data_IF_057956634907
#
_entry.id   IF_057956634907
#
_cell.length_a   1.000
_cell.length_b   1.000
_cell.length_c   1.000
_cell.angle_alpha   90.00
_cell.angle_beta   90.00
_cell.angle_gamma   90.00
#
_symmetry.space_group_name_H-M   'P 1'
#
loop_
_entity.id
_entity.type
_entity.pdbx_description
1 polymer ?
#
# COMPACT_ATOMS: atom_id res chain seq x y z
N UNK A 1 43.17 80.45 19.42
CA UNK A 1 43.11 80.20 17.91
C UNK A 1 41.95 79.27 18.44
N UNK A 2 40.49 79.16 17.70
CA UNK A 2 40.15 78.91 16.56
C UNK A 2 40.33 77.49 16.25
N UNK A 3 39.11 76.74 16.38
CA UNK A 3 37.56 76.47 15.60
C UNK A 3 37.30 75.06 15.96
N UNK A 4 36.02 75.23 16.30
CA UNK A 4 34.85 74.17 15.16
C UNK A 4 34.86 72.68 15.81
N UNK A 5 33.80 72.11 16.16
CA UNK A 5 32.49 72.56 16.37
C UNK A 5 31.60 71.52 17.40
N UNK A 6 30.02 72.02 17.37
CA UNK A 6 29.19 71.86 18.09
C UNK A 6 28.49 70.32 17.72
N UNK A 7 28.29 69.74 18.38
CA UNK A 7 27.04 68.72 18.04
C UNK A 7 25.67 68.54 19.01
N UNK A 8 24.88 68.74 18.88
CA UNK A 8 23.50 68.89 19.61
C UNK A 8 22.56 67.84 18.92
N UNK A 9 21.62 67.95 19.70
CA UNK A 9 20.47 66.63 20.45
C UNK A 9 19.60 66.74 18.75
N UNK A 10 18.76 65.62 18.08
CA UNK A 10 18.07 65.74 16.78
C UNK A 10 17.22 64.48 17.50
N UNK A 11 15.74 64.52 17.49
CA UNK A 11 15.10 64.14 17.69
C UNK A 11 14.87 63.37 17.14
N UNK A 12 14.55 61.88 17.02
CA UNK A 12 14.16 60.58 15.74
C UNK A 12 12.60 60.60 15.75
N UNK A 13 11.99 60.92 14.50
CA UNK A 13 10.50 60.66 14.67
C UNK A 13 10.38 59.48 13.60
N UNK A 14 9.74 58.47 14.34
CA UNK A 14 9.81 57.17 13.64
C UNK A 14 8.59 57.19 12.72
N UNK A 15 8.50 57.20 11.09
CA UNK A 15 7.59 57.02 10.52
C UNK A 15 7.51 56.03 10.12
N UNK A 16 6.28 55.31 10.33
CA UNK A 16 5.76 53.93 9.76
C UNK A 16 5.69 54.14 8.32
N UNK A 17 6.70 52.98 7.55
CA UNK A 17 7.04 52.42 6.21
C UNK A 17 5.80 51.40 6.22
N UNK A 18 4.48 51.73 5.33
CA UNK A 18 3.30 50.74 5.28
C UNK A 18 4.05 49.98 3.82
N UNK A 19 4.38 48.46 3.88
CA UNK A 19 4.83 47.63 2.60
C UNK A 19 3.33 47.26 2.06
N UNK A 20 2.80 48.32 1.11
CA UNK A 20 2.11 47.42 0.35
C UNK A 20 2.15 46.03 -0.54
N UNK A 21 2.19 44.72 0.09
CA UNK A 21 2.45 43.52 -0.18
C UNK A 21 1.74 43.60 -1.87
N UNK A 22 1.68 43.69 -3.02
CA UNK A 22 0.78 43.69 -4.21
C UNK A 22 1.05 42.03 -4.36
N UNK A 23 -0.19 41.11 -3.58
CA UNK A 23 -0.79 39.84 -4.12
C UNK A 23 -0.52 39.67 -5.85
N UNK A 24 0.48 40.02 -6.31
CA UNK A 24 0.25 39.16 -7.88
C UNK A 24 -0.37 37.43 -7.70
N UNK A 25 -1.97 37.75 -7.76
CA UNK A 25 -2.57 36.51 -8.17
C UNK A 25 -1.73 36.29 -9.71
N UNK A 26 -1.16 34.73 -9.48
CA UNK A 26 -0.26 34.59 -10.53
C UNK A 26 -1.83 33.71 -11.46
N UNK A 27 -1.83 34.44 -12.74
CA UNK A 27 -2.68 34.39 -13.83
C UNK A 27 -2.93 32.13 -13.55
N UNK A 28 -4.43 31.98 -13.11
CA UNK A 28 -4.27 30.86 -13.41
C UNK A 28 -3.97 29.97 -14.89
N UNK A 29 -2.69 28.81 -15.12
CA UNK A 29 -2.69 28.77 -16.14
C UNK A 29 -3.66 27.79 -16.87
N UNK A 30 -3.83 27.56 -18.08
CA UNK A 30 -5.00 27.24 -18.92
C UNK A 30 -5.13 25.88 -18.44
N UNK A 31 -6.41 25.44 -17.74
CA UNK A 31 -6.88 24.18 -17.42
C UNK A 31 -6.56 23.01 -18.87
N UNK A 32 -5.55 22.37 -18.55
CA UNK A 32 -5.85 21.20 -19.59
C UNK A 32 -6.39 19.97 -20.15
N UNK A 33 -6.75 19.64 -21.34
CA UNK A 33 -8.07 19.16 -21.51
C UNK A 33 -7.86 18.02 -20.40
N UNK A 34 -9.32 17.38 -19.93
CA UNK A 34 -9.04 16.15 -19.24
C UNK A 34 -8.77 14.93 -19.94
N UNK A 35 -8.21 13.87 -19.33
CA UNK A 35 -8.07 12.48 -19.75
C UNK A 35 -8.89 11.60 -19.15
N UNK A 36 -9.50 10.29 -19.50
CA UNK A 36 -10.15 9.59 -19.14
C UNK A 36 -9.43 8.61 -18.12
N UNK A 37 -8.96 8.40 -18.70
CA UNK A 37 -7.74 6.72 -17.94
C UNK A 37 -7.15 7.85 -16.88
N UNK A 38 -6.01 8.93 -16.89
CA UNK A 38 -5.23 9.91 -15.79
C UNK A 38 -6.06 10.51 -14.80
N UNK A 39 -7.80 10.90 -15.79
CA UNK A 39 -8.31 11.99 -14.69
C UNK A 39 -9.62 11.67 -13.68
N UNK A 40 -10.66 10.92 -15.10
CA UNK A 40 -12.24 10.02 -14.43
C UNK A 40 -11.98 8.73 -13.50
N UNK A 41 -11.07 7.46 -14.20
CA UNK A 41 -11.23 6.74 -13.56
C UNK A 41 -10.66 6.44 -11.96
N UNK A 42 -9.23 7.57 -11.47
CA UNK A 42 -9.47 7.15 -10.33
C UNK A 42 -10.51 7.80 -9.27
N UNK A 43 -11.15 8.87 -10.20
CA UNK A 43 -12.41 9.14 -9.05
C UNK A 43 -13.30 8.18 -8.80
N UNK A 44 -13.53 7.44 -9.97
CA UNK A 44 -14.62 6.08 -10.11
C UNK A 44 -13.86 5.43 -9.10
N UNK A 45 -12.62 4.59 -9.09
CA UNK A 45 -11.72 4.09 -8.33
C UNK A 45 -12.14 4.79 -6.54
N UNK A 46 -11.74 5.52 -6.88
CA UNK A 46 -12.02 6.27 -4.99
C UNK A 46 -13.37 6.54 -4.64
N UNK A 47 -14.37 6.38 -5.26
CA UNK A 47 -15.61 6.64 -4.80
C UNK A 47 -15.73 4.87 -4.64
N UNK A 48 -15.49 4.21 -4.93
CA UNK A 48 -15.79 2.53 -5.25
C UNK A 48 -16.80 2.08 -5.81
N UNK A 49 -16.75 2.57 -6.78
CA UNK A 49 -17.82 2.54 -8.58
C UNK A 49 -17.31 1.12 -8.95
N UNK A 50 -15.84 0.97 -9.27
CA UNK A 50 -15.50 0.09 -9.99
C UNK A 50 -14.93 -0.86 -9.18
N UNK A 51 -15.23 -1.70 -7.70
CA UNK A 51 -14.95 -2.54 -6.95
C UNK A 51 -15.73 -4.05 -6.95
N UNK A 52 -15.53 -4.54 -6.82
CA UNK A 52 -16.36 -6.09 -7.29
C UNK A 52 -17.51 -6.10 -6.75
N UNK A 53 -17.92 -5.73 -5.07
CA UNK A 53 -18.94 -5.25 -5.06
C UNK A 53 -20.23 -4.44 -5.29
N UNK A 54 -19.68 -3.73 -6.42
CA UNK A 54 -20.55 -2.98 -7.12
C UNK A 54 -20.48 -2.91 -8.83
N UNK A 55 -19.52 -2.10 -9.64
CA UNK A 55 -20.32 -2.34 -11.20
C UNK A 55 -18.78 -2.97 -11.77
N UNK A 56 -17.60 -3.43 -10.93
CA UNK A 56 -16.65 -4.61 -11.56
C UNK A 56 -17.03 -5.81 -10.85
N UNK A 57 -18.39 -6.24 -10.64
CA UNK A 57 -18.95 -7.66 -10.71
C UNK A 57 -18.32 -8.32 -11.29
N UNK A 58 -17.87 -9.49 -11.46
CA UNK A 58 -17.25 -10.39 -12.86
C UNK A 58 -18.17 -10.72 -13.43
N UNK A 59 -17.90 -10.50 -15.03
CA UNK A 59 -18.43 -10.77 -15.88
C UNK A 59 -20.44 -9.86 -16.53
N UNK A 60 -20.68 -9.62 -15.27
CA UNK A 60 -22.06 -9.30 -15.31
C UNK A 60 -22.22 -7.58 -15.00
N UNK A 61 -21.34 -7.46 -14.58
CA UNK A 61 -21.52 -5.79 -13.50
C UNK A 61 -22.71 -5.80 -12.92
N UNK A 62 -23.31 -4.20 -12.76
CA UNK A 62 -24.45 -4.40 -11.43
C UNK A 62 -25.69 -3.69 -12.23
N UNK A 63 -26.68 -4.47 -12.70
CA UNK A 63 -27.68 -4.15 -12.94
C UNK A 63 -27.65 -3.71 -14.91
N UNK A 64 -27.26 -4.51 -15.77
CA UNK A 64 -26.49 -3.81 -16.71
C UNK A 64 -25.61 -2.54 -17.12
N UNK A 65 -24.91 -2.45 -16.19
CA UNK A 65 -23.55 -1.27 -16.26
C UNK A 65 -22.39 -2.34 -15.37
N UNK A 66 -21.62 -1.88 -16.31
CA UNK A 66 -20.06 -2.50 -16.35
C UNK A 66 -18.89 -1.51 -16.33
N UNK A 67 -18.22 -1.90 -15.17
CA UNK A 67 -17.19 -1.29 -15.03
C UNK A 67 -16.06 -2.42 -14.40
N UNK A 68 -15.01 -2.20 -15.33
CA UNK A 68 -13.29 -3.23 -14.93
C UNK A 68 -12.99 -3.09 -13.37
N UNK A 69 -12.38 -4.16 -12.77
CA UNK A 69 -11.82 -3.93 -11.59
C UNK A 69 -10.96 -2.95 -11.35
N UNK A 70 -10.96 -1.96 -10.50
CA UNK A 70 -9.94 -0.72 -10.08
C UNK A 70 -9.64 -0.11 -11.73
N UNK A 71 -10.56 -0.22 -12.44
CA UNK A 71 -9.91 0.50 -13.23
C UNK A 71 -9.07 0.16 -14.67
N UNK A 72 -8.40 -1.37 -14.34
CA UNK A 72 -7.80 -2.01 -15.10
C UNK A 72 -7.95 -1.96 -16.93
N UNK A 73 -8.88 -1.79 -17.53
CA UNK A 73 -9.49 -1.36 -18.84
C UNK A 73 -10.12 -0.24 -19.15
N UNK A 74 -9.44 0.98 -19.16
CA UNK A 74 -10.41 2.33 -18.96
C UNK A 74 -11.19 2.84 -19.93
N UNK A 75 -10.63 1.51 -21.71
CA UNK A 75 -11.51 1.88 -22.83
C UNK A 75 -12.32 0.97 -22.21
N UNK A 76 -12.85 -0.07 -21.98
CA UNK A 76 -13.80 -0.67 -21.61
C UNK A 76 -14.62 0.28 -20.66
N UNK A 77 -14.10 0.72 -19.85
CA UNK A 77 -14.84 1.71 -18.80
C UNK A 77 -15.70 2.76 -19.68
N UNK A 78 -15.11 3.68 -20.02
CA UNK A 78 -15.22 4.30 -21.47
C UNK A 78 -16.14 4.78 -22.19
N UNK A 79 -16.27 3.07 -22.77
CA UNK A 79 -17.19 2.63 -23.77
C UNK A 79 -18.39 2.16 -22.67
N UNK A 80 -18.51 1.91 -21.67
CA UNK A 80 -19.45 0.96 -20.93
C UNK A 80 -20.56 2.51 -20.14
N UNK A 81 -19.62 3.61 -20.02
CA UNK A 81 -19.83 5.44 -19.61
C UNK A 81 -20.61 5.92 -20.34
N UNK A 82 -20.04 5.77 -22.05
CA UNK A 82 -20.18 6.78 -22.99
C UNK A 82 -21.53 6.35 -24.10
N UNK A 83 -21.11 5.20 -24.81
CA UNK A 83 -21.25 4.79 -25.71
C UNK A 83 -23.06 3.75 -25.83
N UNK A 84 -22.80 2.91 -24.58
CA UNK A 84 -23.52 1.71 -24.31
C UNK A 84 -24.61 2.07 -24.00
N UNK A 85 -25.95 1.50 -24.34
CA UNK A 85 -26.89 1.98 -25.29
C UNK A 85 -27.46 3.29 -25.10
N UNK A 86 -26.52 3.63 -26.25
CA UNK A 86 -26.67 4.75 -27.23
C UNK A 86 -26.70 6.16 -25.69
N UNK A 87 -25.46 6.15 -24.73
CA UNK A 87 -25.11 7.04 -24.19
C UNK A 87 -26.18 7.33 -22.97
N UNK A 88 -27.19 6.35 -22.83
CA UNK A 88 -28.05 6.33 -21.98
C UNK A 88 -27.51 7.25 -20.23
N UNK A 89 -26.17 7.25 -19.99
CA UNK A 89 -25.65 7.67 -18.75
C UNK A 89 -25.11 8.95 -18.50
N UNK A 90 -25.15 9.53 -19.79
CA UNK A 90 -24.22 11.14 -19.87
C UNK A 90 -24.99 11.71 -21.34
N UNK A 91 -24.98 13.06 -20.35
CA UNK A 91 -25.72 14.04 -21.20
C UNK A 91 -24.81 15.59 -21.08
N UNK A 92 -24.04 15.65 -22.09
CA UNK A 92 -23.18 16.55 -22.02
C UNK A 92 -23.66 18.14 -21.89
N UNK A 93 -24.92 18.01 -22.86
CA UNK A 93 -25.68 19.75 -22.47
C UNK A 93 -26.44 19.99 -21.33
N UNK A 94 -26.16 18.97 -20.53
CA UNK A 94 -26.39 19.53 -18.76
C UNK A 94 -25.89 18.28 -18.18
N UNK A 95 -24.36 18.52 -17.82
CA UNK A 95 -23.89 17.57 -17.01
C UNK A 95 -24.57 17.18 -16.13
N UNK A 96 -24.91 17.57 -15.14
CA UNK A 96 -25.78 17.32 -13.85
C UNK A 96 -26.64 16.39 -14.42
N UNK A 97 -27.41 16.46 -15.23
CA UNK A 97 -28.95 15.80 -15.53
C UNK A 97 -27.83 14.07 -15.91
N UNK A 98 -26.80 13.79 -16.44
CA UNK A 98 -26.24 12.43 -16.25
C UNK A 98 -26.29 11.83 -15.53
N UNK A 99 -27.31 10.47 -16.01
CA UNK A 99 -27.63 9.26 -14.96
C UNK A 99 -26.35 9.07 -14.07
N UNK A 100 -25.29 9.03 -14.46
CA UNK A 100 -23.96 8.82 -14.05
C UNK A 100 -24.03 9.65 -12.82
N UNK A 101 -24.06 11.33 -12.97
CA UNK A 101 -23.81 11.99 -11.69
C UNK A 101 -25.20 11.69 -10.87
N UNK A 102 -26.20 11.90 -11.71
CA UNK A 102 -27.26 12.14 -10.25
C UNK A 102 -27.27 9.98 -9.58
N UNK A 103 -26.83 9.11 -9.98
CA UNK A 103 -26.87 8.13 -9.16
C UNK A 103 -25.80 7.86 -8.25
N UNK A 104 -24.85 8.50 -8.81
CA UNK A 104 -23.18 8.61 -8.19
C UNK A 104 -23.88 9.51 -6.36
N UNK A 105 -24.21 10.87 -6.75
CA UNK A 105 -24.69 11.50 -6.10
C UNK A 105 -25.95 11.29 -5.25
N UNK A 106 -26.73 10.20 -5.64
CA UNK A 106 -27.85 9.51 -4.97
C UNK A 106 -28.98 10.60 -4.99
N UNK A 107 -29.36 11.51 -6.18
CA UNK A 107 -29.88 12.65 -6.47
C UNK A 107 -31.51 11.44 -7.03
N UNK A 108 -30.77 10.44 -7.65
CA UNK A 108 -32.03 9.43 -7.80
C UNK A 108 -31.03 8.40 -7.34
N UNK A 109 -32.30 7.52 -6.66
CA UNK A 109 -32.25 6.59 -5.76
C UNK A 109 -31.20 5.17 -6.45
N UNK A 110 -30.05 4.98 -6.13
CA UNK A 110 -28.52 4.27 -6.07
C UNK A 110 -28.72 3.13 -5.05
N UNK A 111 -28.56 1.95 -5.68
CA UNK A 111 -28.70 1.07 -4.50
C UNK A 111 -27.13 0.57 -4.04
N UNK A 112 -26.47 1.56 -4.36
CA UNK A 112 -25.07 1.57 -3.52
C UNK A 112 -24.77 2.64 -2.82
N UNK A 113 -25.80 3.20 -2.53
CA UNK A 113 -25.99 4.66 -1.73
C UNK A 113 -25.62 5.62 -2.50
N UNK A 114 -25.15 7.15 -1.73
CA UNK A 114 -24.24 8.46 -2.24
C UNK A 114 -22.71 7.75 -2.31
N UNK A 115 -22.23 7.90 -3.06
CA UNK A 115 -21.11 7.67 -3.70
C UNK A 115 -20.00 8.93 -4.18
N UNK A 116 -20.74 10.11 -4.21
CA UNK A 116 -20.07 11.31 -4.67
C UNK A 116 -20.48 12.10 -4.46
N UNK A 117 -20.15 13.07 -3.45
CA UNK A 117 -20.94 14.69 -3.38
C UNK A 117 -20.77 15.30 -3.98
N UNK A 118 -22.11 16.13 -4.44
CA UNK A 118 -21.82 17.19 -5.70
C UNK A 118 -20.39 18.37 -4.81
N UNK A 119 -20.75 18.56 -4.03
CA UNK A 119 -19.79 19.75 -3.76
C UNK A 119 -17.98 19.33 -3.72
N UNK A 120 -17.82 17.92 -3.84
CA UNK A 120 -16.38 17.05 -4.18
C UNK A 120 -15.36 17.37 -5.46
N UNK A 121 -14.34 17.52 -5.54
CA UNK A 121 -13.60 17.44 -6.83
C UNK A 121 -13.90 16.88 -7.16
N UNK A 122 -13.74 15.37 -7.03
CA UNK A 122 -14.23 14.37 -7.99
C UNK A 122 -15.25 14.26 -8.87
N UNK A 123 -16.47 15.01 -8.08
CA UNK A 123 -18.03 15.45 -8.99
C UNK A 123 -17.94 16.32 -9.63
N UNK A 124 -17.14 17.32 -9.06
CA UNK A 124 -17.20 18.92 -10.13
C UNK A 124 -16.23 18.71 -11.43
N UNK A 125 -15.07 17.79 -11.13
CA UNK A 125 -13.86 17.32 -12.43
C UNK A 125 -15.42 16.42 -13.26
N UNK A 126 -16.15 15.35 -13.01
CA UNK A 126 -16.78 14.88 -13.99
C UNK A 126 -17.68 15.65 -14.70
N UNK A 127 -18.38 16.60 -14.00
CA UNK A 127 -19.24 17.48 -14.46
C UNK A 127 -18.52 18.26 -15.61
N UNK A 128 -17.10 18.48 -15.41
CA UNK A 128 -16.37 19.10 -16.52
C UNK A 128 -15.90 18.06 -17.57
N UNK A 129 -16.19 16.91 -17.12
CA UNK A 129 -15.23 16.35 -18.17
C UNK A 129 -16.55 15.68 -19.37
N UNK A 130 -17.71 15.88 -18.85
CA UNK A 130 -18.84 15.45 -19.53
C UNK A 130 -19.32 17.23 -20.05
N UNK A 131 -19.06 18.79 -19.81
CA UNK A 131 -18.92 19.82 -20.62
C UNK A 131 -18.47 19.89 -21.51
N UNK A 132 -16.76 19.49 -21.12
CA UNK A 132 -15.92 19.17 -22.45
C UNK A 132 -16.38 17.95 -23.32
N UNK A 133 -17.10 17.57 -23.78
CA UNK A 133 -17.33 16.39 -24.27
C UNK A 133 -17.25 14.89 -24.22
N UNK A 134 -16.66 14.75 -22.82
CA UNK A 134 -16.12 13.37 -22.47
C UNK A 134 -15.14 12.80 -23.31
N UNK A 135 -14.00 13.42 -23.58
CA UNK A 135 -12.77 13.00 -24.45
C UNK A 135 -12.05 12.07 -23.64
N UNK A 136 -11.69 11.07 -24.11
CA UNK A 136 -10.98 9.63 -23.63
C UNK A 136 -9.55 10.39 -23.14
N UNK A 137 -8.77 10.77 -24.60
CA UNK A 137 -7.71 10.86 -24.44
C UNK A 137 -6.71 10.73 -25.82
N UNK A 138 -5.98 11.12 -25.82
CA UNK A 138 -5.04 10.93 -27.19
C UNK A 138 -3.67 9.85 -26.92
N UNK A 139 -2.98 9.14 -28.26
CA UNK A 139 -1.91 8.17 -27.74
C UNK A 139 -0.70 9.00 -27.37
N UNK A 140 -0.73 10.25 -27.19
CA UNK A 140 0.44 11.20 -26.80
C UNK A 140 0.13 12.04 -25.42
N UNK A 141 -1.20 11.84 -24.87
CA UNK A 141 -1.39 12.21 -23.80
C UNK A 141 -0.25 11.04 -22.57
N UNK A 142 0.35 12.33 -21.38
CA UNK A 142 1.16 11.15 -20.68
C UNK A 142 0.73 9.88 -19.87
N UNK A 143 0.93 9.14 -19.66
CA UNK A 143 0.78 7.73 -19.15
C UNK A 143 1.30 8.03 -17.85
N UNK A 144 0.65 7.64 -16.54
CA UNK A 144 0.77 8.03 -15.80
C UNK A 144 1.81 6.55 -15.10
N UNK A 145 3.15 6.60 -14.57
CA UNK A 145 4.47 5.51 -14.40
C UNK A 145 4.79 5.88 -13.33
N UNK A 146 4.40 6.14 -11.87
CA UNK A 146 4.38 6.23 -10.52
C UNK A 146 3.67 7.22 -9.61
N UNK A 147 3.86 6.55 -8.44
CA UNK A 147 3.50 7.57 -7.35
C UNK A 147 4.74 7.30 -6.11
N UNK A 148 4.60 8.72 -5.50
CA UNK A 148 5.24 8.56 -4.17
C UNK A 148 4.21 9.32 -3.16
N UNK A 149 4.71 8.78 -2.43
CA UNK A 149 4.02 9.95 -0.84
C UNK A 149 4.83 10.01 -0.24
N UNK A 150 4.93 11.61 0.40
CA UNK A 150 5.35 12.30 1.44
C UNK A 150 5.41 12.99 2.84
N UNK A 151 5.74 12.48 3.50
CA UNK A 151 6.77 11.64 4.18
C UNK A 151 6.25 10.31 3.72
N UNK A 152 7.30 9.01 3.32
CA UNK A 152 7.31 7.32 3.19
C UNK A 152 7.88 6.98 4.51
N UNK A 153 8.39 7.34 5.35
CA UNK A 153 8.33 7.05 6.99
C UNK A 153 8.44 8.12 7.55
N UNK A 154 7.95 7.65 9.16
CA UNK A 154 7.96 8.85 9.90
C UNK A 154 7.90 7.97 11.21
N UNK A 155 8.69 8.54 12.59
CA UNK A 155 8.41 8.11 13.73
C UNK A 155 7.25 9.16 14.17
N UNK A 156 6.27 8.24 14.73
CA UNK A 156 5.18 9.23 15.41
C UNK A 156 4.70 8.95 16.60
N UNK A 157 4.49 9.81 17.65
CA UNK A 157 3.92 9.85 19.16
C UNK A 157 2.20 9.19 18.42
N UNK A 158 1.76 8.49 19.79
CA UNK A 158 0.78 8.27 20.29
C UNK A 158 -0.42 9.29 19.88
N UNK A 159 -1.33 9.37 19.43
CA UNK A 159 -2.62 10.17 19.41
C UNK A 159 -1.79 11.17 18.83
N UNK A 160 -1.04 10.68 17.49
CA UNK A 160 -0.64 12.14 16.97
C UNK A 160 -1.13 11.88 15.25
N UNK A 161 -1.22 13.24 14.66
CA UNK A 161 -1.81 13.33 13.34
C UNK A 161 -0.11 13.90 12.00
N UNK A 162 -0.33 12.92 11.00
CA UNK A 162 0.24 13.30 10.34
C UNK A 162 -0.52 13.36 8.38
N UNK A 163 0.01 15.12 7.91
CA UNK A 163 -0.64 15.04 6.47
C UNK A 163 0.48 14.77 5.42
N UNK A 164 -0.27 13.42 4.36
CA UNK A 164 0.87 13.39 3.76
C UNK A 164 0.77 13.52 1.86
N UNK A 165 1.45 13.72 1.34
CA UNK A 165 1.43 14.30 0.20
C UNK A 165 1.60 13.39 -0.64
N UNK A 166 0.68 13.22 -1.87
CA UNK A 166 0.81 12.53 -2.86
C UNK A 166 1.04 12.75 -4.07
N UNK A 167 2.14 12.40 -4.89
CA UNK A 167 2.66 13.08 -6.11
C UNK A 167 2.27 11.96 -7.02
N UNK A 168 1.52 12.25 -8.25
CA UNK A 168 1.79 11.57 -9.37
C UNK A 168 2.89 11.55 -10.31
N UNK A 169 3.69 10.92 -10.77
CA UNK A 169 4.54 10.93 -12.06
C UNK A 169 3.88 10.37 -13.20
N UNK A 170 4.55 10.89 -14.12
CA UNK A 170 3.46 11.23 -15.88
C UNK A 170 5.06 10.51 -16.35
N UNK A 171 4.65 9.56 -17.53
CA UNK A 171 6.05 9.24 -18.41
C UNK A 171 6.92 10.48 -19.16
N UNK A 172 6.28 12.03 -19.37
CA UNK A 172 6.78 13.28 -19.98
C UNK A 172 7.04 13.79 -19.09
N UNK A 173 7.61 13.04 -17.58
CA UNK A 173 8.25 13.95 -16.14
C UNK A 173 7.75 14.42 -15.84
N UNK A 174 6.30 15.05 -16.37
CA UNK A 174 5.34 15.96 -15.51
C UNK A 174 4.70 14.99 -13.92
N UNK A 175 4.40 16.09 -13.24
CA UNK A 175 3.83 15.78 -11.48
C UNK A 175 2.84 16.23 -11.27
N UNK A 176 1.73 15.79 -10.54
CA UNK A 176 0.68 15.67 -10.34
C UNK A 176 0.51 15.76 -8.47
N UNK A 177 -0.42 17.15 -7.87
CA UNK A 177 -0.61 16.29 -6.44
C UNK A 177 -1.57 15.72 -6.77
N UNK A 178 -2.02 14.43 -6.04
CA UNK A 178 -3.15 13.53 -6.14
C UNK A 178 -3.60 13.13 -4.86
N UNK A 179 -3.03 13.99 -3.84
CA UNK A 179 -3.35 13.79 -1.86
C UNK A 179 -4.96 13.50 -2.10
N UNK A 180 -5.56 14.53 -2.59
CA UNK A 180 -7.09 14.12 -2.91
C UNK A 180 -7.59 13.45 -3.84
N UNK A 181 -6.68 12.29 -4.28
CA UNK A 181 -7.66 11.41 -5.34
C UNK A 181 -6.71 10.14 -4.94
N UNK A 182 -5.94 10.25 -4.11
CA UNK A 182 -5.19 8.57 -4.00
C UNK A 182 -6.62 7.99 -2.72
N UNK A 183 -6.40 6.75 -2.37
CA UNK A 183 -6.99 5.91 -1.54
C UNK A 183 -5.80 5.23 -0.56
N UNK A 184 -5.97 5.41 0.76
CA UNK A 184 -5.56 5.28 2.11
C UNK A 184 -5.79 4.43 2.61
N UNK A 185 -5.26 3.11 3.24
CA UNK A 185 -5.80 2.12 4.21
C UNK A 185 -5.00 1.84 4.79
N UNK A 186 -4.31 2.10 6.38
CA UNK A 186 -3.93 1.09 7.71
C UNK A 186 -4.04 -0.51 7.12
N UNK A 187 -2.53 -0.86 7.39
CA UNK A 187 -2.98 -2.73 7.45
C UNK A 187 -3.26 -3.27 8.67
N UNK A 188 -3.30 -1.95 10.18
CA UNK A 188 -4.13 -2.43 11.26
C UNK A 188 -4.57 -0.85 11.79
N UNK A 189 -5.67 -1.23 11.84
CA UNK A 189 -6.70 -0.38 12.55
C UNK A 189 -6.97 0.03 13.38
N UNK A 190 -6.49 -0.96 14.46
CA UNK A 190 -6.07 -0.42 15.87
C UNK A 190 -5.00 0.47 16.34
N UNK A 191 -3.89 0.44 15.10
CA UNK A 191 -2.89 1.16 15.75
C UNK A 191 -3.13 2.34 14.80
N UNK A 192 -3.24 2.53 13.50
CA UNK A 192 -3.33 3.88 12.81
C UNK A 192 -4.77 4.09 12.06
N UNK A 193 -5.18 5.23 11.59
CA UNK A 193 -6.36 5.41 11.14
C UNK A 193 -5.96 6.45 10.06
N UNK A 194 -6.56 6.72 8.10
CA UNK A 194 -6.53 7.46 7.50
C UNK A 194 -7.85 7.57 6.72
N UNK A 195 -7.71 9.12 6.49
CA UNK A 195 -8.93 9.69 5.94
C UNK A 195 -8.78 9.94 4.78
N UNK A 196 -9.62 10.00 3.94
CA UNK A 196 -9.20 10.15 2.72
C UNK A 196 -8.88 11.48 1.83
N UNK A 197 -8.68 12.50 2.50
CA UNK A 197 -8.11 13.77 2.76
C UNK A 197 -6.09 13.38 2.81
N UNK A 198 -5.78 12.12 3.28
CA UNK A 198 -4.10 12.00 3.04
C UNK A 198 -4.15 12.32 4.44
N UNK A 199 -4.59 12.66 5.79
CA UNK A 199 -4.43 12.59 7.31
C UNK A 199 -4.00 11.55 7.14
N UNK A 200 -3.20 11.17 8.45
CA UNK A 200 -3.19 10.12 9.29
C UNK A 200 -2.76 9.98 10.62
N UNK A 201 -4.24 9.17 11.78
CA UNK A 201 -3.69 9.42 12.75
C UNK A 201 -3.23 8.11 13.48
N UNK A 202 -2.01 8.31 14.39
CA UNK A 202 -1.74 6.97 15.08
C UNK A 202 -2.69 7.05 16.21
N UNK A 203 -3.02 5.99 16.88
CA UNK A 203 -3.89 5.63 18.13
C UNK A 203 -3.33 4.82 19.66
N UNK A 204 -3.87 4.31 20.20
CA UNK A 204 -3.01 3.96 21.13
C UNK A 204 -2.00 2.76 21.27
N UNK A 205 -2.00 1.94 20.31
CA UNK A 205 -0.78 0.41 20.31
C UNK A 205 0.44 0.85 19.59
N UNK A 206 1.57 0.70 20.17
CA UNK A 206 2.79 0.77 19.70
C UNK A 206 3.04 -0.17 19.23
N UNK A 207 4.20 0.64 17.92
CA UNK A 207 4.39 -0.72 17.04
C UNK A 207 5.11 -0.30 16.07
N UNK A 208 5.10 -1.08 14.84
CA UNK A 208 5.35 -0.63 13.42
C UNK A 208 3.68 -0.79 12.62
N UNK A 209 3.04 0.27 12.37
CA UNK A 209 1.94 0.35 11.11
C UNK A 209 2.38 0.57 9.78
N UNK A 210 2.12 0.76 8.58
CA UNK A 210 2.14 0.73 7.40
C UNK A 210 0.65 1.34 6.96
N UNK A 211 0.54 2.57 6.29
CA UNK A 211 -0.73 2.72 5.28
C UNK A 211 -0.29 2.79 3.82
N UNK A 212 -1.18 2.06 3.20
CA UNK A 212 -1.00 1.39 1.91
C UNK A 212 -1.49 3.01 1.55
N UNK A 213 -0.98 3.82 0.32
CA UNK A 213 -1.46 4.67 -0.58
C UNK A 213 -1.52 4.49 -1.87
N UNK A 214 -2.88 4.34 -2.56
CA UNK A 214 -3.06 3.94 -3.73
C UNK A 214 -3.57 5.18 -4.59
N UNK A 215 -3.06 4.49 -5.45
CA UNK A 215 -3.51 5.34 -7.08
C UNK A 215 -3.41 5.12 -8.16
N UNK A 216 -4.80 4.71 -9.22
CA UNK A 216 -5.00 4.75 -10.41
C UNK A 216 -3.75 3.13 -10.51
N UNK A 217 -3.82 2.18 -10.02
CA UNK A 217 -3.16 0.28 -9.88
C UNK A 217 -2.25 0.53 -9.35
N UNK A 218 -1.50 1.92 -9.20
CA UNK A 218 0.12 2.05 -8.50
C UNK A 218 -0.12 2.06 -7.07
N UNK A 219 1.35 1.50 -6.33
CA UNK A 219 0.85 1.63 -4.52
C UNK A 219 2.47 2.39 -4.33
N UNK A 220 2.05 3.20 -2.94
CA UNK A 220 3.11 3.70 -2.50
C UNK A 220 3.16 3.14 -1.15
N UNK A 221 3.95 3.20 0.11
CA UNK A 221 3.70 3.15 1.52
C UNK A 221 4.48 4.19 2.27
N UNK A 222 3.36 4.58 3.71
CA UNK A 222 3.66 5.45 4.28
C UNK A 222 3.93 4.75 5.84
N UNK A 223 5.11 4.29 6.05
CA UNK A 223 5.44 3.45 7.19
C UNK A 223 5.75 4.40 8.37
N UNK A 224 5.17 4.09 9.26
CA UNK A 224 4.83 4.33 10.90
C UNK A 224 5.63 3.64 11.76
N UNK A 225 6.71 4.32 12.61
CA UNK A 225 7.11 3.50 13.72
C UNK A 225 6.75 4.46 14.84
N UNK A 226 5.95 3.71 16.20
CA UNK A 226 5.07 4.40 17.21
C UNK A 226 5.72 3.61 18.04
N UNK A 227 6.64 4.44 18.93
CA UNK A 227 7.75 3.69 19.77
C UNK A 227 7.18 3.76 21.44
N UNK A 228 6.92 2.48 21.81
CA UNK A 228 6.91 2.03 23.25
C UNK A 228 7.38 3.11 24.60
N UNK A 229 8.26 3.60 24.43
CA UNK A 229 9.34 4.36 24.72
C UNK A 229 10.01 3.76 25.82
N UNK A 230 10.22 2.33 26.08
CA UNK A 230 11.12 1.69 26.98
C UNK A 230 12.58 1.80 26.01
N UNK A 231 13.26 1.98 26.75
CA UNK A 231 15.13 2.10 26.83
C UNK A 231 15.74 0.82 26.49
N UNK A 232 15.95 0.66 25.40
CA UNK A 232 16.78 -0.44 24.70
C UNK A 232 18.19 -0.38 25.32
N UNK A 233 18.78 -0.56 26.44
CA UNK A 233 20.16 -0.59 26.94
C UNK A 233 21.01 -1.72 26.35
N UNK A 234 20.60 -2.82 26.18
CA UNK A 234 21.00 -4.18 26.39
C UNK A 234 20.20 -4.95 24.85
N UNK A 235 21.07 -5.33 24.21
CA UNK A 235 20.71 -6.23 23.12
C UNK A 235 21.59 -7.71 22.81
N UNK A 236 21.40 -8.73 22.52
CA UNK A 236 22.04 -9.66 22.12
C UNK A 236 22.71 -9.61 21.22
N UNK A 237 24.05 -10.84 21.19
CA UNK A 237 25.08 -10.38 19.73
C UNK A 237 24.35 -10.50 18.31
N UNK A 238 24.43 -9.74 17.85
CA UNK A 238 24.29 -9.42 16.22
C UNK A 238 25.12 -10.71 15.74
N UNK A 239 24.48 -12.12 15.50
CA UNK A 239 24.92 -13.27 14.53
C UNK A 239 24.48 -13.22 12.79
N UNK A 240 24.04 -12.58 12.20
CA UNK A 240 24.01 -11.74 11.06
C UNK A 240 23.07 -10.65 10.76
N UNK A 241 22.64 -10.53 9.44
CA UNK A 241 22.38 -9.18 8.82
C UNK A 241 20.65 -8.82 9.30
N UNK A 242 20.21 -10.39 9.92
CA UNK A 242 18.79 -9.98 10.06
C UNK A 242 18.96 -9.28 11.52
N UNK A 243 19.17 -10.00 11.96
CA UNK A 243 20.03 -9.10 13.67
C UNK A 243 19.91 -7.76 13.72
N UNK A 244 20.93 -7.04 12.43
CA UNK A 244 21.05 -6.10 12.41
C UNK A 244 19.73 -4.48 12.68
N UNK A 245 19.00 -5.70 11.87
CA UNK A 245 17.46 -5.15 11.21
C UNK A 245 16.73 -5.08 12.19
N UNK A 246 16.82 -5.79 12.64
CA UNK A 246 15.66 -6.19 13.88
C UNK A 246 15.58 -5.18 14.98
N UNK A 247 17.56 -5.44 15.28
CA UNK A 247 17.70 -4.70 16.63
C UNK A 247 17.63 -3.08 16.53
N UNK A 248 17.43 -2.58 14.94
CA UNK A 248 17.58 -1.09 14.48
C UNK A 248 16.40 -0.90 14.63
N UNK A 249 15.28 -1.83 14.66
CA UNK A 249 13.83 -1.41 14.31
C UNK A 249 13.02 -1.37 16.45
N UNK A 250 14.01 -2.76 16.89
CA UNK A 250 13.72 -2.39 18.11
C UNK A 250 13.73 -1.10 18.97
N UNK A 251 15.59 -0.75 18.69
CA UNK A 251 15.63 0.76 18.98
C UNK A 251 14.87 2.10 18.61
N UNK A 252 14.87 1.88 17.33
CA UNK A 252 13.26 2.82 16.98
C UNK A 252 12.03 2.97 17.61
N UNK A 253 11.48 1.81 18.16
CA UNK A 253 10.36 1.37 18.47
C UNK A 253 10.33 1.21 20.29
N UNK A 254 11.41 1.71 20.86
CA UNK A 254 11.59 1.11 21.61
C UNK A 254 11.14 -0.10 22.66
N UNK A 255 11.38 -1.37 22.49
CA UNK A 255 10.96 -2.37 22.58
C UNK A 255 12.17 -2.92 23.10
N UNK A 256 12.34 -3.43 24.09
CA UNK A 256 13.74 -4.53 24.55
C UNK A 256 13.28 -5.93 24.07
N UNK A 257 14.53 -6.57 23.41
CA UNK A 257 14.34 -7.70 22.86
C UNK A 257 14.25 -8.60 24.85
N UNK A 258 13.63 -9.99 24.47
CA UNK A 258 13.22 -11.04 24.97
C UNK A 258 14.91 -11.87 25.45
N UNK A 259 15.29 -11.58 26.46
CA UNK A 259 16.26 -12.66 27.02
C UNK A 259 16.13 -13.82 25.88
N UNK A 260 17.22 -14.81 25.60
CA UNK A 260 17.65 -15.67 25.03
C UNK A 260 17.35 -16.92 25.75
N UNK A 261 15.89 -17.74 25.40
CA UNK A 261 15.71 -18.89 26.39
C UNK A 261 16.71 -19.87 26.12
N UNK A 262 16.35 -20.58 27.46
CA UNK A 262 17.03 -22.08 27.88
C UNK A 262 16.82 -23.09 26.68
N UNK A 263 17.75 -24.02 26.86
CA UNK A 263 18.21 -24.90 25.64
C UNK A 263 16.66 -26.04 25.05
N UNK A 264 16.12 -26.24 26.16
CA UNK A 264 14.68 -27.11 26.55
C UNK A 264 13.62 -26.02 25.71
N UNK A 265 13.62 -24.91 25.71
CA UNK A 265 12.32 -24.06 24.99
C UNK A 265 13.01 -23.52 23.57
N UNK A 266 13.88 -23.41 23.52
CA UNK A 266 14.81 -23.55 21.73
C UNK A 266 14.73 -24.74 21.38
N UNK A 267 14.77 -26.19 21.99
CA UNK A 267 14.75 -27.14 20.85
C UNK A 267 13.65 -27.55 20.75
N UNK A 268 12.32 -26.98 21.61
CA UNK A 268 10.57 -27.36 21.08
C UNK A 268 10.04 -26.24 19.78
N UNK A 269 10.53 -24.91 20.57
CA UNK A 269 10.36 -23.80 19.49
C UNK A 269 10.63 -24.00 17.96
N UNK A 270 12.27 -24.71 18.07
CA UNK A 270 12.86 -24.52 16.69
C UNK A 270 12.08 -26.87 15.92
N UNK A 271 11.55 -27.78 16.69
CA UNK A 271 11.19 -28.47 16.34
C UNK A 271 9.75 -27.77 15.56
N UNK A 272 9.25 -27.12 16.42
CA UNK A 272 7.55 -26.41 15.78
C UNK A 272 7.88 -25.66 14.68
N UNK A 273 8.65 -25.24 14.80
CA UNK A 273 8.38 -24.47 13.75
C UNK A 273 9.65 -24.39 11.95
N UNK A 274 10.38 -25.60 12.10
CA UNK A 274 11.03 -26.33 11.22
C UNK A 274 10.30 -27.45 10.98
N UNK A 275 10.09 -28.25 11.79
CA UNK A 275 9.69 -29.60 11.51
C UNK A 275 8.45 -30.11 11.90
N UNK A 276 7.39 -28.74 12.28
CA UNK A 276 6.04 -28.99 12.68
C UNK A 276 5.63 -29.80 13.56
N UNK A 277 6.33 -30.36 14.27
CA UNK A 277 6.13 -31.50 15.48
C UNK A 277 7.05 -31.23 16.85
N UNK A 278 6.92 -31.91 17.87
CA UNK A 278 7.71 -31.87 19.29
C UNK A 278 8.81 -32.69 18.90
N UNK A 279 9.90 -32.20 19.20
CA UNK A 279 10.84 -32.96 19.38
C UNK A 279 11.09 -34.58 20.25
N UNK A 280 11.58 -35.13 19.96
CA UNK A 280 11.61 -36.82 20.12
C UNK A 280 12.21 -37.06 21.50
N UNK A 281 11.82 -38.21 22.25
CA UNK A 281 12.39 -38.19 23.19
C UNK A 281 14.42 -37.95 23.45
N UNK A 282 14.13 -38.95 22.33
CA UNK A 282 15.81 -39.42 21.59
C UNK A 282 16.32 -37.80 21.37
N UNK A 283 16.12 -36.98 20.59
CA UNK A 283 16.49 -35.62 20.37
C UNK A 283 16.77 -34.83 21.15
N UNK A 284 15.66 -34.90 21.86
CA UNK A 284 15.82 -34.23 23.80
C UNK A 284 17.34 -34.63 24.24
N UNK A 285 17.43 -35.74 24.63
CA UNK A 285 18.18 -36.20 25.88
C UNK A 285 19.62 -36.35 25.09
N UNK A 286 19.27 -35.93 23.35
CA UNK A 286 21.07 -36.28 23.12
C UNK A 286 21.16 -34.58 22.81
N UNK A 287 20.31 -33.64 22.22
CA UNK A 287 20.46 -32.05 22.66
C UNK A 287 21.25 -31.88 23.53
N UNK A 288 20.15 -31.86 24.97
CA UNK A 288 20.83 -32.11 26.31
C UNK A 288 21.96 -32.22 27.03
N UNK A 289 22.41 -33.41 26.36
CA UNK A 289 23.91 -33.76 26.79
C UNK A 289 24.94 -33.40 25.92
N UNK A 290 24.09 -33.00 24.67
CA UNK A 290 25.83 -32.34 24.18
C UNK A 290 26.16 -30.70 24.38
N UNK A 291 27.55 -30.34 24.45
CA UNK A 291 28.04 -29.57 25.39
C UNK A 291 28.51 -28.73 24.33
N UNK A 292 28.73 -29.28 22.81
CA UNK A 292 29.20 -28.28 22.07
C UNK A 292 28.73 -27.14 21.99
N UNK A 293 29.80 -25.91 21.81
CA UNK A 293 28.65 -24.15 22.09
C UNK A 293 28.08 -24.08 20.64
N UNK A 294 28.44 -25.24 19.70
CA UNK A 294 27.53 -24.62 18.22
C UNK A 294 26.40 -26.08 18.63
N UNK A 295 25.87 -26.81 19.00
CA UNK A 295 25.27 -27.63 19.46
C UNK A 295 23.43 -26.73 18.73
N UNK A 296 22.99 -25.84 18.82
CA UNK A 296 22.14 -24.73 18.58
C UNK A 296 22.14 -24.45 16.94
N UNK A 297 23.14 -24.09 16.28
CA UNK A 297 23.18 -24.26 14.50
C UNK A 297 23.50 -25.56 14.02
N UNK A 298 24.01 -26.51 15.09
CA UNK A 298 23.76 -28.16 14.51
C UNK A 298 22.49 -28.74 14.26
N UNK A 299 21.62 -28.53 15.44
CA UNK A 299 20.14 -28.81 15.48
C UNK A 299 19.18 -27.93 14.41
N UNK A 300 19.82 -26.71 14.30
CA UNK A 300 18.91 -26.32 13.12
C UNK A 300 18.84 -26.93 11.75
N UNK A 301 20.66 -26.93 12.00
CA UNK A 301 21.16 -27.43 10.54
C UNK A 301 20.67 -29.50 9.88
N UNK A 302 20.31 -29.60 11.69
CA UNK A 302 19.39 -31.16 11.01
C UNK A 302 17.94 -31.02 10.86
N UNK A 303 17.51 -30.27 11.78
CA UNK A 303 15.96 -30.16 11.27
C UNK A 303 15.69 -29.77 10.03
N UNK A 304 16.74 -28.99 9.03
CA UNK A 304 16.21 -28.23 7.84
C UNK A 304 16.49 -29.45 6.68
N UNK A 305 17.59 -30.06 6.87
CA UNK A 305 18.26 -31.43 6.11
C UNK A 305 16.91 -32.53 6.51
N UNK A 306 16.36 -32.66 7.32
CA UNK A 306 15.54 -33.70 7.21
C UNK A 306 14.12 -33.69 6.64
N UNK A 307 13.42 -34.59 6.47
CA UNK A 307 12.03 -35.21 5.94
C UNK A 307 10.75 -34.36 6.35
N UNK A 308 11.06 -33.85 7.75
CA UNK A 308 9.81 -33.61 8.55
C UNK A 308 9.57 -32.09 8.10
N UNK A 309 11.15 -31.10 7.93
CA UNK A 309 11.03 -29.62 6.94
C UNK A 309 10.52 -29.67 5.86
N UNK A 310 10.95 -30.44 4.80
CA UNK A 310 9.95 -31.06 3.27
C UNK A 310 8.65 -30.93 4.04
N UNK A 311 8.37 -31.68 4.80
CA UNK A 311 6.59 -32.03 4.98
C UNK A 311 6.18 -31.00 5.13
N UNK A 312 6.64 -30.48 6.52
CA UNK A 312 5.81 -29.28 7.02
C UNK A 312 5.80 -27.72 6.10
N UNK A 313 7.16 -27.69 5.43
CA UNK A 313 6.74 -26.55 4.35
C UNK A 313 5.99 -26.52 3.42
N UNK A 314 6.17 -27.93 2.75
CA UNK A 314 5.38 -28.08 1.75
C UNK A 314 3.85 -27.70 1.36
N UNK A 315 3.47 -28.18 3.11
CA UNK A 315 1.85 -28.10 2.99
C UNK A 315 2.13 -26.56 3.25
N UNK A 316 2.56 -25.80 4.15
CA UNK A 316 2.49 -24.12 3.95
C UNK A 316 2.52 -23.61 2.46
N UNK A 317 3.33 -24.00 1.70
CA UNK A 317 3.91 -23.48 0.40
C UNK A 317 3.21 -23.78 -0.40
N UNK A 318 2.20 -24.68 -0.73
CA UNK A 318 0.92 -25.73 -1.13
C UNK A 318 -0.13 -24.75 -1.04
N UNK A 319 -0.56 -24.40 0.17
CA UNK A 319 -1.59 -23.81 0.41
C UNK A 319 -1.38 -22.14 0.41
N UNK A 320 -0.17 -21.56 0.50
CA UNK A 320 0.08 -20.59 -0.52
C UNK A 320 0.10 -20.14 -1.63
N UNK A 321 0.28 -20.95 -2.45
CA UNK A 321 0.17 -21.09 -3.98
C UNK A 321 -0.84 -21.71 -4.73
N UNK A 322 -1.84 -22.04 -3.67
CA UNK A 322 -3.11 -21.99 -4.30
C UNK A 322 -3.37 -23.58 -4.92
N UNK A 323 -2.45 -24.50 -4.57
CA UNK A 323 -2.58 -25.88 -5.04
C UNK A 323 -3.67 -26.29 -4.25
N UNK A 324 -4.91 -26.23 -4.75
CA UNK A 324 -6.42 -26.56 -4.88
C UNK A 324 -6.57 -27.23 -6.17
N UNK A 325 -8.02 -28.24 -5.60
CA UNK A 325 -8.75 -29.21 -6.42
C UNK A 325 -10.16 -28.85 -6.16
N UNK A 326 -10.77 -28.31 -7.58
CA UNK A 326 -11.88 -27.72 -8.00
C UNK A 326 -12.61 -29.05 -8.66
N UNK A 327 -12.20 -29.89 -9.08
CA UNK A 327 -12.70 -31.10 -9.81
C UNK A 327 -11.95 -32.56 -9.33
N UNK A 328 -12.64 -33.88 -9.37
CA UNK A 328 -11.57 -34.98 -9.71
C UNK A 328 -10.75 -35.00 -10.50
N UNK A 329 -10.60 -34.62 -11.58
CA UNK A 329 -9.36 -34.34 -12.11
C UNK A 329 -7.99 -33.85 -11.95
N UNK A 330 -8.06 -33.05 -11.03
CA UNK A 330 -7.20 -32.14 -10.22
C UNK A 330 -6.13 -33.08 -9.04
N UNK A 331 -6.96 -34.09 -8.76
CA UNK A 331 -6.35 -35.06 -7.79
C UNK A 331 -4.48 -35.74 -8.23
N UNK A 332 -4.53 -36.29 -9.38
CA UNK A 332 -3.27 -36.26 -9.84
C UNK A 332 -2.55 -35.07 -10.22
N UNK A 333 -2.07 -34.19 -10.42
CA UNK A 333 -1.48 -32.81 -11.04
C UNK A 333 -1.58 -31.79 -9.49
N UNK A 334 -2.48 -32.08 -8.75
CA UNK A 334 -2.28 -31.45 -6.58
C UNK A 334 -1.27 -32.52 -5.62
N UNK A 335 -1.46 -33.79 -6.19
CA UNK A 335 -0.20 -34.30 -5.29
C UNK A 335 0.99 -34.13 -6.31
N UNK A 336 1.16 -34.24 -7.51
CA UNK A 336 2.36 -33.75 -8.34
C UNK A 336 3.17 -32.84 -7.89
N UNK A 337 2.61 -31.71 -7.90
CA UNK A 337 2.47 -30.24 -7.16
C UNK A 337 3.28 -30.32 -5.87
N UNK A 338 2.34 -30.95 -4.93
CA UNK A 338 2.78 -31.30 -3.57
C UNK A 338 3.95 -31.78 -3.51
N UNK A 339 4.11 -32.86 -4.53
CA UNK A 339 5.57 -33.88 -4.29
C UNK A 339 6.59 -33.16 -4.43
N UNK A 340 6.40 -32.38 -5.69
CA UNK A 340 7.57 -31.71 -6.56
C UNK A 340 7.83 -30.45 -5.37
N UNK A 341 7.01 -29.70 -4.83
CA UNK A 341 7.27 -28.97 -3.91
C UNK A 341 8.19 -29.03 -2.42
N UNK A 342 7.68 -30.52 -2.09
CA UNK A 342 8.15 -30.92 -1.03
C UNK A 342 9.88 -31.35 -1.45
N UNK A 343 10.29 -32.06 -2.40
CA UNK A 343 11.33 -32.62 -3.09
C UNK A 343 12.28 -31.16 -3.28
N UNK A 344 11.91 -30.19 -3.62
CA UNK A 344 12.54 -29.13 -3.68
C UNK A 344 13.10 -28.67 -2.25
N UNK A 345 12.11 -28.90 -1.47
CA UNK A 345 12.24 -28.25 -0.16
C UNK A 345 13.68 -29.24 0.03
N UNK A 346 13.65 -30.17 0.13
CA UNK A 346 14.07 -31.69 0.34
C UNK A 346 15.42 -31.58 -0.07
N UNK A 347 15.79 -31.10 -1.51
CA UNK A 347 16.57 -30.83 -2.12
C UNK A 347 17.56 -29.20 -1.57
N UNK A 348 17.12 -28.53 -0.76
CA UNK A 348 17.39 -27.38 -0.63
C UNK A 348 17.40 -26.27 -2.02
N UNK A 349 16.66 -26.60 -2.87
CA UNK A 349 16.75 -25.89 -3.92
C UNK A 349 16.55 -24.07 -3.79
N UNK A 350 17.58 -23.22 -4.52
CA UNK A 350 17.62 -21.81 -4.38
C UNK A 350 16.26 -21.47 -4.56
N UNK A 351 15.91 -20.38 -3.72
CA UNK A 351 14.88 -19.74 -3.97
C UNK A 351 14.43 -19.33 -5.38
N UNK A 352 15.18 -18.49 -5.81
CA UNK A 352 15.11 -17.88 -7.12
C UNK A 352 14.67 -18.92 -8.25
N UNK A 353 15.67 -19.89 -8.57
CA UNK A 353 15.39 -21.02 -9.45
C UNK A 353 13.54 -21.85 -8.99
N UNK A 354 13.57 -22.02 -7.47
CA UNK A 354 12.07 -22.65 -7.60
C UNK A 354 11.06 -21.63 -8.28
N UNK A 355 11.21 -20.52 -7.90
CA UNK A 355 10.53 -19.11 -8.57
C UNK A 355 10.83 -19.33 -10.22
N UNK A 356 11.77 -19.36 -10.75
CA UNK A 356 11.80 -19.28 -12.42
C UNK A 356 11.14 -20.56 -12.91
N UNK A 357 11.38 -21.78 -11.74
CA UNK A 357 10.59 -22.92 -12.48
C UNK A 357 8.87 -22.81 -12.58
N UNK A 358 8.41 -22.40 -11.22
CA UNK A 358 7.05 -21.91 -10.96
C UNK A 358 6.16 -21.03 -12.18
N UNK A 359 7.09 -20.02 -12.40
CA UNK A 359 6.85 -19.06 -13.27
C UNK A 359 6.86 -19.43 -14.81
N UNK A 360 7.57 -20.30 -15.14
CA UNK A 360 8.84 -20.76 -16.62
C UNK A 360 7.57 -21.84 -16.39
N UNK A 361 6.64 -22.67 -15.93
CA UNK A 361 6.19 -23.79 -16.40
C UNK A 361 5.03 -23.75 -17.38
N UNK A 362 5.22 -24.32 -18.19
CA UNK A 362 4.11 -24.54 -19.36
C UNK A 362 3.00 -25.48 -19.62
N UNK A 363 2.57 -26.15 -18.21
CA UNK A 363 1.19 -26.91 -18.31
C UNK A 363 1.53 -28.02 -18.74
N UNK A 364 2.19 -28.40 -19.58
CA UNK A 364 2.65 -29.18 -20.90
C UNK A 364 2.68 -30.79 -19.89
#
# INVERSE_FOLDING_TARGET
>A
MTSIFRILFSFLLVQGVLFAVSLHEAAAEPARPLNFANDIVPILTKADCNTGGCHAKAITGQRGFRLSLLGFEPEEDYEHIVKEGRGRRVFPQAPEQSLLLLKASNTVPHGGGKKLDPESEGYQTLVRWLSEGMRYGDETDPQLVGIDVNPNRKTMAINTTQALKVTAKYSDGSTRDVTKMALYEANDRSMAEATGEGVVTTLDLPGNVAVMVRYSGLVSVFNISIPLGAPVEELPPVKNFIDELVFANLKEIGVPPSPVCDDETFLRRISLDVGGRLPTIEETEAFLANQDPKKRDQAIEALLGSPDYADYFANKWTALLKNRREDKADITANFAFHAWMRDSLLANVAYDDLVRKILGATGT
#
